data_IF_459416337538
#
_entry.id   IF_459416337538
#
_cell.length_a   1.000
_cell.length_b   1.000
_cell.length_c   1.000
_cell.angle_alpha   90.00
_cell.angle_beta   90.00
_cell.angle_gamma   90.00
#
_symmetry.space_group_name_H-M   'P 1'
#
loop_
_entity.id
_entity.type
_entity.pdbx_description
1 polymer ?
#
# COMPACT_ATOMS: atom_id res chain seq x y z
N UNK A 1 -1.64 33.78 -39.77
CA UNK A 1 -1.99 32.93 -38.81
C UNK A 1 -1.42 32.08 -38.69
N UNK A 2 -0.67 31.21 -37.20
CA UNK A 2 0.22 30.51 -36.97
C UNK A 2 0.13 30.09 -35.80
N UNK A 3 -0.42 28.57 -35.01
CA UNK A 3 -0.08 27.92 -34.04
C UNK A 3 -0.78 28.58 -33.16
N UNK A 4 -1.85 27.93 -32.66
CA UNK A 4 -2.20 27.41 -31.52
C UNK A 4 -3.13 26.21 -30.99
N UNK A 5 -2.60 25.32 -31.79
CA UNK A 5 -3.32 23.65 -32.06
C UNK A 5 -1.91 22.91 -30.86
N UNK A 6 -0.95 23.64 -30.59
CA UNK A 6 -0.25 22.54 -30.62
C UNK A 6 -0.19 22.74 -28.43
N UNK A 7 -1.05 24.36 -28.21
CA UNK A 7 -0.92 24.33 -26.60
C UNK A 7 -2.45 23.29 -25.94
N UNK A 8 -3.48 23.08 -26.42
CA UNK A 8 -4.74 22.07 -25.82
C UNK A 8 -4.50 20.77 -25.69
N UNK A 9 -3.56 20.10 -26.44
CA UNK A 9 -3.08 18.02 -26.30
C UNK A 9 -2.15 18.39 -25.42
N UNK A 10 -1.14 19.37 -25.23
CA UNK A 10 -0.24 19.17 -24.16
C UNK A 10 -0.58 19.52 -23.28
N UNK A 11 -1.24 20.46 -22.77
CA UNK A 11 -2.47 20.80 -21.38
C UNK A 11 -3.54 19.61 -20.93
N UNK A 12 -4.21 19.12 -21.83
CA UNK A 12 -5.34 17.92 -21.52
C UNK A 12 -4.11 17.05 -21.26
N UNK A 13 -3.26 16.36 -21.70
CA UNK A 13 -2.10 15.52 -21.44
C UNK A 13 -1.86 15.97 -19.63
N UNK A 14 -1.12 17.67 -19.19
CA UNK A 14 -1.18 17.92 -17.53
C UNK A 14 -1.97 17.02 -17.08
N UNK A 15 -3.24 17.38 -17.19
CA UNK A 15 -4.31 16.47 -16.03
C UNK A 15 -3.97 15.11 -16.33
N UNK A 16 -3.22 14.41 -16.72
CA UNK A 16 -2.79 13.03 -17.47
C UNK A 16 -1.67 12.50 -16.60
N UNK A 17 -0.99 12.78 -16.14
CA UNK A 17 0.46 12.56 -15.36
C UNK A 17 0.54 13.00 -13.71
N UNK A 18 0.37 14.89 -13.72
CA UNK A 18 -0.02 14.92 -12.49
C UNK A 18 -0.72 14.02 -11.24
N UNK A 19 -2.04 13.78 -11.79
CA UNK A 19 -2.90 13.00 -11.26
C UNK A 19 -2.51 11.64 -10.62
N UNK A 20 -1.27 10.59 -11.84
CA UNK A 20 -0.69 9.44 -11.48
C UNK A 20 0.31 9.75 -10.33
N UNK A 21 0.89 10.92 -10.25
CA UNK A 21 1.95 11.54 -9.70
C UNK A 21 1.16 11.47 -7.95
N UNK A 22 0.03 12.27 -8.17
CA UNK A 22 -0.75 12.52 -6.83
C UNK A 22 -0.71 11.76 -5.88
N UNK A 23 -1.55 10.10 -6.78
CA UNK A 23 -1.90 8.77 -6.64
C UNK A 23 -1.10 8.12 -5.78
N UNK A 24 0.39 8.19 -6.68
CA UNK A 24 1.58 7.53 -6.01
C UNK A 24 2.08 7.97 -4.81
N UNK A 25 1.54 9.51 -4.64
CA UNK A 25 1.89 10.15 -2.90
C UNK A 25 1.26 9.79 -2.28
N UNK A 26 -0.06 9.88 -2.60
CA UNK A 26 -1.35 9.67 -1.81
C UNK A 26 -0.92 7.85 -0.83
N UNK A 27 -0.26 7.05 -1.90
CA UNK A 27 0.09 5.27 -1.68
C UNK A 27 0.99 5.60 -0.66
N UNK A 28 2.23 6.37 -1.18
CA UNK A 28 2.71 6.25 0.02
C UNK A 28 2.99 6.63 1.55
N UNK A 29 2.18 7.80 1.46
CA UNK A 29 1.30 7.98 2.80
C UNK A 29 0.47 6.77 3.52
N UNK A 30 -0.54 5.95 2.98
CA UNK A 30 -1.10 5.11 3.32
C UNK A 30 -0.37 3.74 3.04
N UNK A 31 1.04 3.45 2.74
CA UNK A 31 1.58 2.36 3.17
C UNK A 31 2.60 2.62 4.45
N UNK A 32 2.74 4.27 4.81
CA UNK A 32 3.47 4.10 5.61
C UNK A 32 2.29 3.89 7.07
N UNK A 33 1.32 4.28 6.94
CA UNK A 33 0.24 4.23 7.80
C UNK A 33 -0.21 2.64 7.81
N UNK A 34 0.28 2.26 7.08
CA UNK A 34 -0.23 0.86 7.16
C UNK A 34 0.76 -0.21 7.90
N UNK A 35 2.15 0.93 7.91
CA UNK A 35 3.30 -0.52 8.25
C UNK A 35 3.24 0.49 10.04
N UNK A 36 2.41 1.88 10.40
CA UNK A 36 2.48 1.88 11.96
C UNK A 36 1.67 1.19 12.26
N UNK A 37 0.29 1.07 11.68
CA UNK A 37 -0.32 -0.51 12.12
C UNK A 37 0.02 -1.34 12.62
N UNK A 38 0.58 -1.82 11.38
CA UNK A 38 1.71 -3.25 12.17
C UNK A 38 2.23 -3.17 12.88
N UNK A 39 2.88 -2.19 13.01
CA UNK A 39 4.05 -1.94 14.36
C UNK A 39 3.09 -2.40 15.59
N UNK A 40 2.26 -1.27 15.20
CA UNK A 40 0.94 -1.13 16.64
C UNK A 40 0.65 -2.86 17.12
N UNK A 41 -0.44 -3.54 15.66
CA UNK A 41 -0.61 -4.59 15.84
C UNK A 41 0.41 -5.48 16.52
N UNK A 42 1.66 -5.62 15.97
CA UNK A 42 2.69 -6.28 16.62
C UNK A 42 2.73 -6.21 18.36
N UNK A 43 3.36 -4.94 18.14
CA UNK A 43 3.16 -4.35 19.79
C UNK A 43 2.01 -5.51 20.88
N UNK A 44 0.89 -5.25 20.27
CA UNK A 44 -0.78 -5.64 20.73
C UNK A 44 -0.77 -6.93 21.48
N UNK A 45 -0.10 -7.84 19.99
CA UNK A 45 -0.05 -8.75 20.07
C UNK A 45 0.83 -9.59 21.29
N UNK A 46 2.32 -9.14 21.93
CA UNK A 46 3.06 -8.88 22.87
C UNK A 46 2.60 -8.93 23.69
N UNK A 47 2.08 -7.56 23.51
CA UNK A 47 1.02 -7.88 25.06
C UNK A 47 0.35 -8.71 25.76
N UNK A 48 -0.64 -9.02 24.86
CA UNK A 48 -1.28 -10.14 25.24
C UNK A 48 -1.17 -11.79 25.04
N UNK A 49 -0.03 -11.86 24.87
CA UNK A 49 0.73 -13.60 24.09
C UNK A 49 1.20 -13.67 25.19
N UNK A 50 1.56 -12.77 26.36
CA UNK A 50 2.91 -12.80 27.62
C UNK A 50 2.12 -13.31 28.60
N UNK A 51 0.15 -13.64 28.36
CA UNK A 51 -0.55 -14.49 29.66
C UNK A 51 -0.36 -16.29 29.22
N UNK A 52 -0.74 -16.78 30.35
CA UNK A 52 -0.94 -18.04 30.12
C UNK A 52 -2.63 -18.29 29.44
N UNK A 53 -2.48 -18.50 27.73
CA UNK A 53 -3.74 -18.55 27.03
C UNK A 53 -3.80 -20.03 26.82
N UNK A 54 -5.43 -20.36 26.90
CA UNK A 54 -5.72 -21.71 26.72
C UNK A 54 -5.87 -22.34 25.43
N UNK A 55 -5.57 -23.29 24.96
CA UNK A 55 -4.65 -23.91 23.95
C UNK A 55 -5.07 -23.29 22.33
N UNK A 56 -6.65 -23.12 22.41
CA UNK A 56 -7.50 -22.27 21.18
C UNK A 56 -6.78 -21.55 20.93
N UNK A 57 -7.02 -20.23 21.81
CA UNK A 57 -6.57 -19.25 21.83
C UNK A 57 -4.73 -18.86 21.61
N UNK A 58 -4.31 -19.88 22.05
CA UNK A 58 -2.79 -19.82 21.93
C UNK A 58 -2.76 -20.19 20.33
N UNK A 59 -3.18 -21.09 19.83
CA UNK A 59 -3.39 -21.85 18.34
C UNK A 59 -3.59 -20.59 17.18
N UNK A 60 -4.52 -19.37 17.51
CA UNK A 60 -5.38 -18.25 17.21
C UNK A 60 -4.04 -17.37 17.01
N UNK A 61 -3.39 -17.30 18.19
CA UNK A 61 -2.23 -16.26 18.20
C UNK A 61 -1.07 -16.53 17.52
N UNK A 62 -0.65 -17.53 17.35
CA UNK A 62 0.45 -18.31 16.60
C UNK A 62 0.39 -17.94 14.83
N UNK A 63 -1.11 -18.06 14.64
CA UNK A 63 -1.42 -17.76 13.50
C UNK A 63 -1.49 -16.22 12.70
N UNK A 64 -1.77 -15.25 13.99
CA UNK A 64 -2.31 -14.55 13.77
C UNK A 64 -0.65 -13.55 13.49
N UNK A 65 0.47 -13.89 14.64
CA UNK A 65 1.50 -13.51 14.30
C UNK A 65 2.45 -13.85 13.66
N UNK A 66 1.99 -15.17 12.53
CA UNK A 66 2.46 -15.13 11.15
C UNK A 66 2.26 -14.69 10.17
N UNK A 67 0.72 -14.55 10.37
CA UNK A 67 -0.05 -13.52 9.16
C UNK A 67 0.66 -12.04 9.58
N UNK A 68 1.07 -11.27 10.39
CA UNK A 68 0.98 -9.99 10.68
C UNK A 68 2.70 -10.08 10.33
N UNK A 69 3.51 -10.62 10.65
CA UNK A 69 4.61 -10.95 10.05
C UNK A 69 4.93 -11.17 8.43
N UNK A 70 4.01 -11.65 7.96
CA UNK A 70 4.17 -11.82 6.32
C UNK A 70 3.64 -10.22 5.79
N UNK A 71 2.62 -10.01 6.41
CA UNK A 71 1.69 -8.74 6.23
C UNK A 71 2.56 -8.03 5.59
N UNK A 72 3.42 -7.75 7.17
CA UNK A 72 4.85 -6.38 7.06
C UNK A 72 5.58 -6.37 5.79
N UNK A 73 6.09 -7.73 5.63
CA UNK A 73 6.98 -8.21 4.70
C UNK A 73 6.32 -7.41 3.12
N UNK A 74 5.04 -7.91 2.89
CA UNK A 74 4.06 -7.41 1.58
C UNK A 74 4.34 -6.01 2.10
N UNK A 75 4.30 -5.01 3.06
CA UNK A 75 3.93 -3.69 3.20
C UNK A 75 5.24 -3.50 2.89
N UNK A 76 6.62 -3.45 2.85
CA UNK A 76 7.90 -3.27 2.91
C UNK A 76 7.93 -3.54 0.62
N UNK A 77 7.60 -4.37 0.53
CA UNK A 77 7.95 -4.90 -0.49
C UNK A 77 6.90 -3.93 -1.47
N UNK A 78 5.58 -3.49 -1.26
CA UNK A 78 4.34 -2.45 -1.36
C UNK A 78 5.47 -1.27 -1.88
N UNK A 79 5.73 -0.48 -0.41
CA UNK A 79 6.46 0.58 -0.24
C UNK A 79 7.76 0.94 -1.75
N UNK A 80 8.58 -0.26 -1.76
CA UNK A 80 9.57 -0.01 -2.93
C UNK A 80 9.24 -0.14 -4.03
N UNK A 81 7.75 -0.59 -4.44
CA UNK A 81 7.47 -0.92 -5.45
C UNK A 81 6.96 0.13 -6.30
N UNK A 82 5.93 0.82 -4.98
CA UNK A 82 5.52 2.63 -5.47
C UNK A 82 6.67 3.39 -5.32
N UNK A 83 7.92 3.52 -4.64
CA UNK A 83 8.83 4.28 -4.51
C UNK A 83 9.64 3.98 -6.19
N UNK A 84 9.88 2.71 -6.54
CA UNK A 84 10.34 2.44 -8.06
C UNK A 84 9.39 3.30 -8.88
N UNK A 85 8.20 2.81 -8.25
CA UNK A 85 6.80 3.19 -9.77
C UNK A 85 7.08 4.74 -9.80
N UNK A 86 7.07 5.76 -9.05
CA UNK A 86 7.32 6.91 -8.57
C UNK A 86 8.72 7.51 -9.44
N UNK A 87 9.48 6.89 -9.27
CA UNK A 87 10.86 7.38 -9.90
C UNK A 87 10.89 7.09 -10.96
N UNK A 88 10.02 6.16 -11.82
CA UNK A 88 9.94 5.43 -13.20
C UNK A 88 9.25 7.00 -13.64
N UNK A 89 7.73 7.64 -13.04
CA UNK A 89 6.85 8.66 -13.42
C UNK A 89 8.18 9.62 -13.61
N UNK A 90 9.19 9.88 -12.65
CA UNK A 90 9.74 11.28 -12.51
C UNK A 90 11.13 10.98 -13.55
N UNK A 91 11.35 9.97 -13.96
CA UNK A 91 12.58 9.92 -15.16
C UNK A 91 11.37 10.15 -16.18
N UNK A 92 10.58 9.43 -16.80
CA UNK A 92 9.36 9.72 -18.08
C UNK A 92 9.25 11.17 -18.37
N UNK A 93 8.91 11.64 -17.07
CA UNK A 93 8.65 13.44 -17.59
C UNK A 93 9.84 14.12 -17.86
N UNK A 94 10.68 13.65 -16.83
CA UNK A 94 12.03 14.66 -16.90
C UNK A 94 12.89 14.60 -18.09
N UNK A 95 12.64 13.12 -18.79
CA UNK A 95 13.38 12.84 -20.40
C UNK A 95 12.71 12.90 -21.79
N UNK A 96 11.26 13.64 -21.17
CA UNK A 96 10.38 13.19 -22.44
C UNK A 96 10.39 12.06 -22.97
N UNK A 97 10.58 10.65 -22.36
CA UNK A 97 10.66 9.29 -23.17
C UNK A 97 9.29 9.59 -23.55
N UNK A 98 9.49 9.06 -24.68
CA UNK A 98 8.10 8.71 -25.76
C UNK A 98 7.74 7.27 -24.85
N UNK A 99 7.43 6.75 -23.68
CA UNK A 99 6.86 5.55 -23.21
C UNK A 99 5.26 5.59 -23.91
N UNK A 100 4.95 4.30 -24.30
CA UNK A 100 3.41 3.94 -24.62
C UNK A 100 2.91 4.53 -23.34
N UNK A 101 1.72 6.00 -23.34
CA UNK A 101 1.24 6.18 -22.28
C UNK A 101 0.40 5.06 -21.59
N UNK A 102 -0.23 3.71 -22.32
CA UNK A 102 -0.73 3.07 -22.12
C UNK A 102 -0.22 2.02 -21.21
N UNK A 103 1.30 1.45 -21.67
CA UNK A 103 2.33 0.67 -20.32
C UNK A 103 2.68 1.29 -19.38
N UNK A 104 2.84 2.51 -19.03
CA UNK A 104 3.01 3.51 -17.51
C UNK A 104 1.61 3.31 -16.89
N UNK A 105 0.31 3.61 -17.62
CA UNK A 105 -1.03 3.44 -17.24
C UNK A 105 -1.49 2.09 -16.84
N UNK A 106 -0.69 1.06 -17.66
CA UNK A 106 -1.14 -0.40 -16.94
C UNK A 106 -0.27 -0.78 -15.84
N UNK A 107 1.06 -0.05 -15.70
CA UNK A 107 1.19 -0.57 -14.66
C UNK A 107 0.63 0.01 -13.33
N UNK A 108 0.28 1.20 -13.24
CA UNK A 108 0.13 2.56 -12.53
C UNK A 108 -1.52 1.59 -12.22
N UNK A 109 -1.89 1.21 -13.08
CA UNK A 109 -3.49 0.03 -12.31
C UNK A 109 -3.18 -1.30 -11.21
N UNK A 110 -1.99 -1.83 -11.82
CA UNK A 110 -1.53 -3.16 -12.02
C UNK A 110 -1.06 -2.50 -9.60
N UNK A 111 -0.19 -1.82 -9.78
CA UNK A 111 0.40 -1.27 -8.53
C UNK A 111 -0.96 -0.54 -7.72
N UNK A 112 -1.77 -0.02 -8.10
CA UNK A 112 -3.26 0.48 -7.28
C UNK A 112 -4.07 -0.77 -6.95
N UNK A 113 -4.47 -2.35 -7.69
CA UNK A 113 -5.09 -3.12 -7.30
C UNK A 113 -4.26 -3.75 -6.04
N UNK A 114 -2.98 -3.83 -6.28
CA UNK A 114 -2.31 -4.54 -5.15
C UNK A 114 -2.10 -3.74 -3.83
N UNK A 115 -2.06 -2.17 -3.75
CA UNK A 115 -2.57 -1.56 -2.99
C UNK A 115 -3.89 -1.86 -2.28
N UNK A 116 -4.55 -1.79 -2.61
CA UNK A 116 -6.20 -1.57 -2.62
C UNK A 116 -6.10 -3.48 -1.92
N UNK A 117 -5.90 -4.23 -2.30
CA UNK A 117 -5.64 -5.91 -1.72
C UNK A 117 -5.18 -5.90 -0.50
N UNK A 118 -3.93 -5.31 -0.05
CA UNK A 118 -3.19 -5.18 1.04
C UNK A 118 -3.83 -4.57 2.18
N UNK A 119 -4.05 -2.81 1.53
CA UNK A 119 -4.86 -2.21 2.93
C UNK A 119 -5.94 -3.11 3.28
N UNK A 120 -7.14 -4.05 1.98
CA UNK A 120 -7.91 -5.00 2.48
C UNK A 120 -7.41 -6.00 3.95
N UNK A 121 -6.22 -6.51 3.51
CA UNK A 121 -5.78 -7.41 4.15
C UNK A 121 -5.46 -7.01 5.55
N UNK A 122 -4.95 -5.89 5.53
CA UNK A 122 -4.55 -4.93 6.74
C UNK A 122 -5.78 -5.10 7.44
N UNK A 123 -6.52 -4.47 7.15
CA UNK A 123 -8.34 -3.71 8.01
C UNK A 123 -8.67 -5.19 8.50
N UNK A 124 -8.77 -6.47 7.40
CA UNK A 124 -8.78 -7.76 8.06
C UNK A 124 -8.34 -8.40 8.95
N UNK A 125 -6.83 -7.91 9.34
CA UNK A 125 -6.46 -9.03 9.87
C UNK A 125 -6.28 -7.92 11.31
N UNK A 126 -6.36 -6.18 11.59
CA UNK A 126 -6.59 -6.14 12.27
C UNK A 126 -8.01 -6.07 12.81
N UNK A 127 -9.13 -6.28 12.48
CA UNK A 127 -10.77 -7.23 13.11
C UNK A 127 -10.25 -8.18 13.78
N UNK A 128 -9.43 -9.28 13.02
CA UNK A 128 -8.97 -10.61 13.60
C UNK A 128 -8.16 -10.39 14.84
N UNK A 129 -7.39 -9.42 15.17
CA UNK A 129 -6.55 -9.32 16.24
C UNK A 129 -7.75 -9.03 17.44
N UNK A 130 -8.35 -7.47 17.04
CA UNK A 130 -9.52 -6.87 17.94
C UNK A 130 -10.30 -8.57 18.31
N UNK A 131 -10.76 -9.34 17.90
CA UNK A 131 -11.62 -10.40 18.37
C UNK A 131 -10.76 -11.15 18.54
N UNK A 132 -9.27 -11.50 18.60
CA UNK A 132 -8.79 -12.27 19.31
C UNK A 132 -8.47 -11.57 20.92
N UNK A 133 -7.84 -10.74 21.08
CA UNK A 133 -7.72 -9.56 22.19
C UNK A 133 -8.81 -9.65 22.76
N UNK A 134 -10.33 -9.89 22.18
CA UNK A 134 -11.64 -9.64 23.09
C UNK A 134 -12.21 -11.48 24.22
N UNK A 135 -11.67 -11.85 22.72
CA UNK A 135 -11.67 -13.73 23.09
C UNK A 135 -10.31 -13.84 24.71
N UNK A 136 -9.47 -13.17 24.66
CA UNK A 136 -8.78 -12.94 26.03
C UNK A 136 -9.37 -12.00 27.26
N UNK A 137 -9.81 -11.11 26.97
CA UNK A 137 -10.61 -10.76 27.92
C UNK A 137 -12.02 -10.85 28.14
N UNK A 138 -12.52 -11.63 27.42
CA UNK A 138 -13.59 -12.50 28.20
C UNK A 138 -13.26 -13.49 29.05
#
# INVERSE_FOLDING_TARGET
>A
MELLTTSTSAYLLQASLDVLHYESREWQEEITFAMDEMMFLHRLHRRFGEKSLPELIQKQSIALQTKLLLLSQQILTMQETIREHESYLSEIIQRNINVSDDEYRNSHKRVKLQMESLLKEVKQSKKEMFQWVEDILS
#
